data_IF_815501595404
#
_entry.id   IF_815501595404
#
_cell.length_a   1.000
_cell.length_b   1.000
_cell.length_c   1.000
_cell.angle_alpha   90.00
_cell.angle_beta   90.00
_cell.angle_gamma   90.00
#
_symmetry.space_group_name_H-M   'P 1'
#
loop_
_entity.id
_entity.type
_entity.pdbx_description
1 polymer ?
#
# COMPACT_ATOMS: atom_id res chain seq x y z
N UNK A 1 -61.90 -34.15 -9.26
CA UNK A 1 -61.10 -33.27 -8.37
C UNK A 1 -60.17 -33.39 -7.75
N UNK A 2 -58.96 -34.18 -8.24
CA UNK A 2 -58.07 -34.07 -7.68
C UNK A 2 -56.59 -34.09 -8.07
N UNK A 3 -56.50 -32.99 -9.04
CA UNK A 3 -55.57 -32.98 -10.44
C UNK A 3 -55.20 -30.99 -9.60
N UNK A 4 -55.81 -30.47 -8.59
CA UNK A 4 -55.22 -29.11 -8.04
C UNK A 4 -54.77 -29.11 -6.97
N UNK A 5 -54.07 -30.21 -5.77
CA UNK A 5 -53.60 -29.83 -5.01
C UNK A 5 -51.66 -30.35 -4.93
N UNK A 6 -51.63 -31.04 -6.51
CA UNK A 6 -49.95 -30.98 -6.54
C UNK A 6 -49.40 -30.01 -7.36
N UNK A 7 -49.77 -29.07 -7.94
CA UNK A 7 -49.71 -28.23 -8.89
C UNK A 7 -49.21 -26.74 -7.32
N UNK A 8 -50.20 -27.05 -6.05
CA UNK A 8 -49.57 -25.64 -5.45
C UNK A 8 -48.40 -26.11 -4.54
N UNK A 9 -47.98 -27.34 -4.23
CA UNK A 9 -46.79 -27.65 -3.69
C UNK A 9 -45.43 -27.57 -4.53
N UNK A 10 -45.81 -27.25 -5.85
CA UNK A 10 -44.91 -27.02 -6.50
C UNK A 10 -43.99 -26.04 -6.54
N UNK A 11 -44.67 -24.74 -6.63
CA UNK A 11 -44.69 -23.22 -6.69
C UNK A 11 -44.28 -22.84 -5.76
N UNK A 12 -44.65 -23.58 -4.48
CA UNK A 12 -43.41 -22.59 -3.03
C UNK A 12 -42.11 -23.63 -2.58
N UNK A 13 -41.70 -24.43 -3.41
CA UNK A 13 -40.60 -24.72 -3.19
C UNK A 13 -39.69 -23.69 -4.60
N UNK A 14 -40.31 -23.31 -4.98
CA UNK A 14 -39.33 -22.23 -6.05
C UNK A 14 -38.97 -20.94 -5.27
N UNK A 15 -39.38 -20.94 -4.35
CA UNK A 15 -39.54 -19.53 -3.92
C UNK A 15 -38.35 -18.86 -2.76
N UNK A 16 -37.82 -20.26 -2.04
CA UNK A 16 -36.90 -20.28 -1.05
C UNK A 16 -35.13 -20.49 -1.80
N UNK A 17 -34.93 -20.25 -2.67
CA UNK A 17 -33.64 -20.00 -3.50
C UNK A 17 -33.05 -19.03 -3.76
N UNK A 18 -32.89 -18.09 -3.25
CA UNK A 18 -32.42 -16.54 -3.61
C UNK A 18 -31.93 -15.68 -2.66
N UNK A 19 -32.50 -15.99 -1.29
CA UNK A 19 -31.79 -15.46 -0.39
C UNK A 19 -29.97 -16.16 0.24
N UNK A 20 -29.71 -15.86 -1.10
CA UNK A 20 -27.91 -16.25 -0.83
C UNK A 20 -27.84 -14.77 0.15
N UNK A 21 -27.23 -14.53 1.11
CA UNK A 21 -26.51 -13.57 2.32
C UNK A 21 -25.71 -13.29 0.60
N UNK A 22 -25.54 -11.72 0.31
CA UNK A 22 -24.18 -11.38 -0.65
C UNK A 22 -22.69 -11.24 0.38
N UNK A 23 -21.92 -12.02 -0.29
CA UNK A 23 -20.86 -11.99 0.07
C UNK A 23 -20.52 -10.81 0.58
N UNK A 24 -19.94 -10.27 2.20
CA UNK A 24 -19.26 -8.95 1.69
C UNK A 24 -18.12 -8.84 0.67
N UNK A 25 -17.93 -7.85 -0.08
CA UNK A 25 -16.90 -7.28 -0.90
C UNK A 25 -15.66 -7.46 -0.16
N UNK A 26 -14.89 -8.22 -0.50
CA UNK A 26 -13.74 -8.16 -0.32
C UNK A 26 -12.98 -6.51 -0.08
N UNK A 27 -12.28 -6.11 1.35
CA UNK A 27 -11.46 -4.64 1.32
C UNK A 27 -10.17 -5.43 0.89
N UNK A 28 -9.61 -4.27 -0.60
CA UNK A 28 -8.46 -4.24 -1.14
C UNK A 28 -8.01 -2.45 -0.58
N UNK A 29 -6.79 -2.70 -0.59
CA UNK A 29 -5.89 -1.31 -0.72
C UNK A 29 -4.77 -1.52 -1.80
N UNK A 30 -4.63 -0.55 -2.59
CA UNK A 30 -3.59 -0.12 -3.76
C UNK A 30 -2.80 0.53 -2.77
N UNK A 31 -1.15 0.03 -2.73
CA UNK A 31 -0.25 0.44 -1.82
C UNK A 31 0.99 0.84 -3.00
N UNK A 32 1.44 2.15 -3.44
CA UNK A 32 2.32 2.35 -4.26
C UNK A 32 3.34 2.69 -3.51
N UNK A 33 4.49 2.10 -3.44
CA UNK A 33 5.93 2.63 -2.85
C UNK A 33 7.06 3.48 -3.44
N UNK A 34 7.82 4.51 -3.71
CA UNK A 34 8.28 5.10 -4.42
C UNK A 34 9.80 5.14 -3.28
N UNK A 35 11.05 4.62 -3.84
CA UNK A 35 12.08 4.55 -3.37
C UNK A 35 13.13 5.96 -4.22
N UNK A 36 13.31 6.59 -3.26
CA UNK A 36 14.04 7.93 -3.73
C UNK A 36 15.52 8.03 -2.55
N UNK A 37 16.64 8.52 -2.93
CA UNK A 37 17.50 9.24 -2.24
C UNK A 37 17.60 10.86 -2.14
N UNK A 38 17.93 10.93 -1.05
CA UNK A 38 18.15 12.69 -0.20
C UNK A 38 19.22 12.93 -0.05
N UNK A 39 19.78 13.93 -0.75
CA UNK A 39 21.46 14.80 -0.38
C UNK A 39 20.94 16.00 0.09
N UNK A 40 22.41 16.17 0.87
CA UNK A 40 22.36 17.44 1.01
C UNK A 40 22.88 18.43 0.26
N UNK A 41 23.29 17.59 -0.90
CA UNK A 41 23.69 18.63 -1.99
C UNK A 41 22.73 19.53 -2.92
N UNK A 42 23.59 20.37 -2.70
CA UNK A 42 22.49 21.37 -3.59
C UNK A 42 22.32 20.93 -5.04
N UNK A 43 21.23 20.49 -5.94
CA UNK A 43 20.90 20.02 -6.68
C UNK A 43 19.16 20.12 -7.23
N UNK A 44 18.87 20.18 -8.33
CA UNK A 44 17.39 19.94 -8.48
C UNK A 44 16.73 19.09 -8.11
N UNK A 45 15.76 18.61 -7.71
CA UNK A 45 14.84 17.66 -7.09
C UNK A 45 13.81 16.89 -8.84
N UNK A 46 14.11 16.00 -8.80
CA UNK A 46 13.67 14.99 -9.73
C UNK A 46 11.96 15.93 -10.01
N UNK A 47 11.86 15.37 -11.50
CA UNK A 47 10.55 16.61 -11.61
C UNK A 47 9.54 15.52 -11.47
N UNK A 48 9.53 13.94 -11.28
CA UNK A 48 8.63 12.76 -10.76
C UNK A 48 8.41 13.20 -8.91
N UNK A 49 9.35 13.62 -8.72
CA UNK A 49 9.20 13.49 -7.22
C UNK A 49 7.95 15.25 -7.06
N UNK A 50 8.53 16.15 -7.85
CA UNK A 50 7.34 17.24 -7.30
C UNK A 50 6.12 17.79 -6.52
N UNK A 51 5.70 16.61 -7.06
CA UNK A 51 4.25 16.42 -6.24
C UNK A 51 4.07 15.92 -4.43
N UNK A 52 5.83 15.58 -4.37
CA UNK A 52 5.85 15.18 -2.82
C UNK A 52 6.91 16.20 -2.30
N UNK A 53 7.86 16.74 -2.90
CA UNK A 53 8.28 17.42 -2.58
C UNK A 53 8.44 18.51 -1.40
N UNK A 54 7.29 19.31 -1.16
CA UNK A 54 7.12 20.00 0.20
C UNK A 54 7.04 18.99 1.20
N UNK A 55 6.28 17.80 1.25
CA UNK A 55 6.27 17.03 2.23
C UNK A 55 8.02 16.36 2.57
N UNK A 56 8.68 15.69 1.48
CA UNK A 56 9.74 15.77 1.58
C UNK A 56 10.85 16.64 2.49
N UNK A 57 10.62 18.23 2.20
CA UNK A 57 11.45 18.60 2.69
C UNK A 57 10.97 19.04 4.46
N UNK A 58 9.97 18.81 4.64
CA UNK A 58 9.37 19.14 5.89
C UNK A 58 9.78 18.01 6.53
N UNK A 59 9.56 16.75 5.79
CA UNK A 59 10.12 15.62 6.93
C UNK A 59 11.33 15.43 6.93
N UNK A 60 12.47 14.88 5.99
CA UNK A 60 13.70 14.56 5.67
C UNK A 60 14.66 15.69 5.85
N UNK A 61 14.38 16.84 5.43
CA UNK A 61 15.25 18.43 5.28
C UNK A 61 16.62 18.10 4.30
N UNK A 62 16.25 18.04 3.71
CA UNK A 62 17.46 17.81 2.50
C UNK A 62 17.68 18.84 1.30
N UNK A 63 18.58 18.89 0.63
CA UNK A 63 18.37 19.74 -0.36
C UNK A 63 17.51 19.36 -1.78
N UNK A 64 17.94 17.83 -1.75
CA UNK A 64 17.56 17.48 -3.40
C UNK A 64 17.45 16.18 -3.31
N UNK A 65 16.24 15.37 -3.89
CA UNK A 65 15.84 14.24 -3.72
C UNK A 65 15.76 14.28 -5.20
N UNK A 66 15.83 12.78 -5.27
CA UNK A 66 16.27 11.33 -6.77
C UNK A 66 15.20 10.19 -6.43
N UNK A 67 14.22 10.38 -7.83
CA UNK A 67 13.92 9.11 -8.10
C UNK A 67 14.58 7.93 -8.07
N UNK A 68 14.57 6.68 -7.53
CA UNK A 68 15.29 5.44 -7.79
C UNK A 68 14.06 4.52 -8.47
N UNK A 69 12.98 4.36 -7.82
CA UNK A 69 12.19 3.32 -8.61
C UNK A 69 10.93 3.12 -8.33
N UNK A 70 9.72 2.23 -8.27
CA UNK A 70 8.67 2.20 -7.84
C UNK A 70 8.11 1.17 -8.14
N UNK A 71 7.31 0.84 -7.02
CA UNK A 71 6.57 -0.37 -7.08
C UNK A 71 5.06 -0.38 -6.90
N UNK A 72 3.83 -1.07 -7.48
CA UNK A 72 2.79 -1.07 -6.57
C UNK A 72 2.05 -2.15 -6.43
N UNK A 73 0.99 -2.62 -5.38
CA UNK A 73 0.60 -3.43 -5.60
C UNK A 73 -0.92 -3.42 -4.66
N UNK A 74 -1.82 -4.14 -5.23
CA UNK A 74 -3.39 -4.07 -4.55
C UNK A 74 -3.52 -5.69 -3.63
N UNK A 75 -3.52 -4.93 -2.63
CA UNK A 75 -3.53 -6.06 -1.09
C UNK A 75 -5.33 -6.17 -0.57
N UNK A 76 -5.34 -7.71 -0.62
CA UNK A 76 -6.64 -7.64 0.37
C UNK A 76 -6.28 -7.14 2.01
N UNK A 77 -7.38 -6.85 2.65
CA UNK A 77 -7.06 -6.52 4.03
C UNK A 77 -7.83 -7.43 4.91
N UNK A 78 -7.36 -8.59 5.72
CA UNK A 78 -5.47 -8.95 6.17
C UNK A 78 -5.16 -9.28 4.78
N UNK A 79 -4.09 -8.90 4.56
CA UNK A 79 -3.18 -9.76 3.57
C UNK A 79 -1.63 -9.38 3.75
N UNK A 80 -0.63 -10.10 2.78
CA UNK A 80 0.86 -9.90 2.68
C UNK A 80 1.03 -9.46 1.33
N UNK A 81 1.70 -8.61 1.42
CA UNK A 81 2.55 -8.03 -0.16
C UNK A 81 4.24 -8.20 0.12
N UNK A 82 4.73 -7.31 -1.76
CA UNK A 82 5.85 -7.12 -1.65
C UNK A 82 5.79 -6.13 -2.83
N UNK A 83 6.92 -5.60 -2.49
CA UNK A 83 7.15 -4.25 -3.16
C UNK A 83 8.37 -4.56 -3.41
N UNK A 84 9.14 -4.73 -5.13
CA UNK A 84 10.17 -4.50 -5.22
C UNK A 84 10.60 -3.02 -6.03
N UNK A 85 11.29 -2.65 -5.24
CA UNK A 85 11.53 -0.98 -5.38
C UNK A 85 12.71 -0.28 -6.42
N UNK A 86 14.05 -1.03 -6.64
CA UNK A 86 15.08 -1.07 -7.29
C UNK A 86 16.28 -1.40 -6.39
N UNK A 87 17.55 -1.55 -6.54
CA UNK A 87 19.04 -1.29 -6.24
C UNK A 87 19.03 -2.30 -5.19
N UNK A 88 18.00 -3.47 -4.77
CA UNK A 88 18.26 -4.55 -3.99
C UNK A 88 16.84 -4.35 -2.58
N UNK A 89 16.23 -3.30 -3.00
CA UNK A 89 15.57 -2.78 -1.63
C UNK A 89 13.93 -3.27 -2.12
N UNK A 90 13.34 -3.78 -1.20
CA UNK A 90 12.22 -4.31 -1.00
C UNK A 90 11.37 -4.14 0.02
N UNK A 91 10.46 -4.26 -0.08
CA UNK A 91 9.06 -3.70 1.18
C UNK A 91 7.99 -4.91 1.37
N UNK A 92 8.43 -5.20 2.46
CA UNK A 92 7.21 -6.31 2.78
C UNK A 92 5.96 -5.54 3.44
N UNK A 93 5.09 -5.76 3.23
CA UNK A 93 3.60 -5.19 3.56
C UNK A 93 2.70 -6.28 3.97
N UNK A 94 2.22 -5.85 5.32
CA UNK A 94 0.93 -6.96 5.69
C UNK A 94 0.46 -5.88 6.08
N UNK A 95 -0.97 -5.86 5.42
CA UNK A 95 -2.32 -5.13 5.95
C UNK A 95 -2.52 -5.51 7.18
N UNK A 96 -3.30 -5.13 8.28
CA UNK A 96 -3.63 -5.33 9.15
C UNK A 96 -5.40 -5.31 9.81
N UNK A 97 -5.88 -3.57 8.77
CA UNK A 97 -7.03 -3.45 9.23
C UNK A 97 -7.50 -2.69 8.51
N UNK A 98 -8.73 -1.67 8.00
CA UNK A 98 -9.09 -1.18 7.33
C UNK A 98 -9.87 -0.24 8.09
N UNK A 99 -10.56 1.06 8.41
CA UNK A 99 -11.47 1.55 9.26
C UNK A 99 -12.18 2.39 8.06
N UNK A 100 -12.01 2.46 6.86
CA UNK A 100 -12.41 3.37 5.92
C UNK A 100 -12.23 4.34 5.18
N UNK A 101 -11.37 4.90 6.26
CA UNK A 101 -10.45 5.64 5.97
C UNK A 101 -9.09 5.87 6.08
N UNK A 102 -8.37 4.36 6.78
CA UNK A 102 -7.29 4.31 6.37
C UNK A 102 -6.99 2.75 6.78
N UNK A 103 -5.80 2.90 6.28
CA UNK A 103 -5.27 1.00 6.43
C UNK A 103 -4.17 1.15 7.25
N UNK A 104 -4.27 -0.19 8.55
CA UNK A 104 -3.11 -0.62 8.94
C UNK A 104 -2.63 -1.18 8.27
N UNK A 105 -0.96 -1.24 8.37
CA UNK A 105 -0.04 -2.13 8.04
C UNK A 105 1.27 -2.09 8.59
N UNK A 106 2.38 -2.69 8.73
CA UNK A 106 3.38 -3.20 9.00
C UNK A 106 4.13 -2.94 8.03
N UNK A 107 5.17 -2.81 7.58
CA UNK A 107 6.11 -2.76 6.90
C UNK A 107 7.80 -2.97 7.12
N UNK A 108 8.02 -4.17 6.55
CA UNK A 108 9.58 -4.67 7.03
C UNK A 108 10.53 -4.35 5.39
N UNK A 109 11.50 -3.16 5.59
CA UNK A 109 12.16 -2.39 4.60
C UNK A 109 13.59 -3.72 4.81
N UNK A 110 13.54 -4.82 3.53
CA UNK A 110 15.37 -5.25 3.66
C UNK A 110 16.14 -4.91 1.78
N UNK A 111 17.02 -4.64 2.21
CA UNK A 111 18.10 -5.03 1.43
C UNK A 111 19.07 -5.70 0.94
N UNK A 112 19.19 -6.07 -0.08
CA UNK A 112 19.67 -7.53 -0.26
C UNK A 112 19.59 -8.55 0.35
N UNK A 113 18.16 -8.63 0.73
CA UNK A 113 18.08 -9.88 1.92
C UNK A 113 18.01 -9.69 3.37
N UNK A 114 18.34 -8.16 3.73
CA UNK A 114 18.85 -8.26 4.73
C UNK A 114 17.77 -7.05 5.21
N UNK A 115 17.03 -7.10 6.43
CA UNK A 115 16.22 -6.44 7.05
C UNK A 115 16.58 -5.37 7.63
N UNK A 116 16.82 -3.92 7.08
CA UNK A 116 16.90 -2.76 7.70
C UNK A 116 16.56 -2.31 8.92
N UNK A 117 14.42 -2.30 8.61
CA UNK A 117 13.94 -2.06 9.61
C UNK A 117 12.65 -2.55 9.33
N UNK A 118 11.36 -2.58 10.43
CA UNK A 118 10.49 -2.95 10.73
C UNK A 118 9.40 -1.76 11.66
N UNK A 119 8.21 -1.48 10.81
CA UNK A 119 7.17 0.16 11.17
C UNK A 119 6.23 -0.39 10.86
N UNK A 120 5.69 -0.04 12.17
CA UNK A 120 3.70 -0.21 11.57
C UNK A 120 3.37 1.48 11.34
N UNK A 121 2.67 1.52 10.56
CA UNK A 121 1.90 2.98 9.91
C UNK A 121 0.73 3.13 9.51
N UNK A 122 -0.78 3.94 9.91
CA UNK A 122 -1.64 3.89 8.90
C UNK A 122 -1.80 4.86 7.90
N UNK A 123 -1.90 4.53 6.67
CA UNK A 123 -1.90 4.91 5.35
C UNK A 123 -3.10 5.78 5.21
N UNK A 124 -3.36 6.55 4.97
CA UNK A 124 -4.92 7.31 4.27
C UNK A 124 -4.26 7.86 2.98
N UNK A 125 -5.66 7.05 2.20
CA UNK A 125 -5.66 7.42 0.68
C UNK A 125 -5.11 8.74 0.19
N UNK A 126 -4.31 9.35 -0.82
CA UNK A 126 -3.49 9.98 -1.40
C UNK A 126 -3.08 10.73 -0.43
N UNK A 127 -2.68 10.81 1.23
CA UNK A 127 -1.21 11.20 1.85
C UNK A 127 -0.48 10.54 1.76
N UNK A 128 0.95 10.68 1.49
CA UNK A 128 1.83 10.07 1.43
C UNK A 128 2.52 10.47 2.77
N UNK A 129 3.10 8.60 2.87
CA UNK A 129 3.40 8.45 4.19
C UNK A 129 5.70 8.56 3.94
N UNK A 130 5.72 9.17 4.72
CA UNK A 130 7.57 8.88 4.20
C UNK A 130 8.35 8.30 5.27
N UNK A 131 9.45 7.07 4.94
CA UNK A 131 10.41 6.79 5.74
C UNK A 131 11.45 6.96 5.48
N UNK A 132 12.01 7.12 6.39
CA UNK A 132 13.36 7.62 6.05
C UNK A 132 15.01 6.77 6.23
N UNK A 133 15.23 6.51 5.59
CA UNK A 133 16.17 4.78 5.58
C UNK A 133 18.13 5.14 6.06
N UNK A 134 18.70 4.31 5.62
CA UNK A 134 19.89 4.34 5.81
C UNK A 134 20.63 5.15 5.15
N UNK A 135 22.29 5.22 4.89
CA UNK A 135 22.80 6.14 3.79
C UNK A 135 23.27 4.92 2.51
N UNK A 136 23.13 6.00 1.58
CA UNK A 136 23.41 5.26 0.21
C UNK A 136 24.78 4.62 0.16
N UNK A 137 25.02 5.05 0.95
CA UNK A 137 27.02 4.92 0.71
C UNK A 137 27.79 6.10 0.10
N UNK A 138 27.11 7.21 -0.08
CA UNK A 138 27.85 8.79 -0.67
C UNK A 138 27.40 9.49 0.72
N UNK A 139 28.71 10.42 0.90
CA UNK A 139 28.61 11.24 2.11
C UNK A 139 27.13 11.76 2.03
N UNK A 140 25.99 12.63 3.48
CA UNK A 140 25.53 13.27 2.86
C UNK A 140 23.80 12.60 1.99
N UNK A 141 24.08 11.43 1.85
CA UNK A 141 22.51 11.03 1.06
C UNK A 141 22.42 9.57 1.85
N UNK A 142 21.01 9.85 2.13
CA UNK A 142 20.23 8.79 1.96
C UNK A 142 18.89 7.96 2.02
N UNK A 143 18.83 6.32 1.32
CA UNK A 143 17.52 6.09 0.91
C UNK A 143 16.40 6.54 1.62
N UNK A 144 15.45 7.01 1.30
CA UNK A 144 14.00 7.00 1.94
C UNK A 144 12.70 6.31 0.63
N UNK A 145 11.48 6.38 1.79
CA UNK A 145 10.80 5.10 0.42
C UNK A 145 8.99 6.56 1.08
N UNK A 146 8.45 6.71 -0.13
CA UNK A 146 7.41 7.06 -0.35
C UNK A 146 6.21 6.23 0.26
N UNK A 147 5.36 5.80 0.84
CA UNK A 147 4.13 4.95 0.54
C UNK A 147 3.14 5.67 0.41
N UNK A 148 2.31 5.50 -0.64
CA UNK A 148 0.50 6.05 -0.93
C UNK A 148 -0.34 4.65 -1.14
N UNK A 149 -1.03 5.18 -0.46
CA UNK A 149 -2.77 4.47 -0.38
C UNK A 149 -3.74 4.72 -1.36
N UNK A 150 -4.22 4.16 -2.34
CA UNK A 150 -5.20 4.32 -3.20
C UNK A 150 -6.28 3.88 -3.13
#
# INVERSE_FOLDING_TARGET
>A
MKTNRLIFSLILLALAASLAPAAPAAEHARIQGILISASDDRGETDRRLSAYEPTLRRILRFESYRFLGDDSASLGVPANGHLSLGEGNELEIQTESSDGRSVRLKVRWLKSGRTLMSTGLALRPGVPAVIGGPSTGHKGEVYAVILIGR
#
